data_IF_643299423996
#
_entry.id   IF_643299423996
#
_cell.length_a   1.000
_cell.length_b   1.000
_cell.length_c   1.000
_cell.angle_alpha   90.00
_cell.angle_beta   90.00
_cell.angle_gamma   90.00
#
_symmetry.space_group_name_H-M   'P 1'
#
loop_
_entity.id
_entity.type
_entity.pdbx_description
1 polymer ?
#
# COMPACT_ATOMS: atom_id res chain seq x y z
N UNK A 1 -18.69 -5.17 17.85
CA UNK A 1 -18.96 -6.50 18.53
C UNK A 1 -19.45 -6.30 20.30
N UNK A 2 -20.52 -6.12 20.85
CA UNK A 2 -20.80 -6.30 22.18
C UNK A 2 -20.55 -7.47 23.12
N UNK A 3 -20.28 -8.86 22.03
CA UNK A 3 -19.83 -10.19 22.06
C UNK A 3 -18.53 -10.80 22.41
N UNK A 4 -18.55 -10.73 23.82
CA UNK A 4 -17.23 -11.25 24.86
C UNK A 4 -16.59 -12.48 23.88
N UNK A 5 -17.19 -13.46 23.52
CA UNK A 5 -16.91 -14.50 23.29
C UNK A 5 -16.66 -14.55 21.73
N UNK A 6 -16.62 -13.77 20.78
CA UNK A 6 -16.20 -12.96 19.27
C UNK A 6 -15.46 -12.08 19.51
N UNK A 7 -15.11 -11.12 20.87
CA UNK A 7 -13.92 -10.59 20.81
C UNK A 7 -12.58 -11.66 21.04
N UNK A 8 -12.87 -12.41 21.86
CA UNK A 8 -11.78 -13.62 21.95
C UNK A 8 -11.17 -14.54 20.43
N UNK A 9 -12.39 -14.57 19.84
CA UNK A 9 -11.85 -15.30 18.08
C UNK A 9 -11.30 -14.04 17.57
N UNK A 10 -11.39 -12.69 18.01
CA UNK A 10 -11.20 -11.67 16.82
C UNK A 10 -9.72 -11.82 17.40
N UNK A 11 -9.54 -11.67 18.17
CA UNK A 11 -7.92 -11.83 19.07
C UNK A 11 -7.47 -13.08 18.68
N UNK A 12 -7.83 -13.93 18.61
CA UNK A 12 -6.88 -15.48 18.14
C UNK A 12 -6.72 -15.19 16.56
N UNK A 13 -8.01 -14.60 15.62
CA UNK A 13 -7.63 -14.25 14.33
C UNK A 13 -6.59 -13.51 14.21
N UNK A 14 -6.64 -12.32 14.94
CA UNK A 14 -5.86 -11.05 15.02
C UNK A 14 -4.13 -12.08 14.95
N UNK A 15 -4.10 -12.86 15.83
CA UNK A 15 -2.78 -13.27 16.13
C UNK A 15 -2.26 -14.42 15.18
N UNK A 16 -3.46 -15.15 13.87
CA UNK A 16 -2.84 -15.78 13.19
C UNK A 16 -2.36 -15.02 12.23
N UNK A 17 -2.98 -13.77 11.78
CA UNK A 17 -2.81 -12.98 10.59
C UNK A 17 -1.08 -12.90 11.20
N UNK A 18 -1.09 -12.44 12.41
CA UNK A 18 0.32 -12.03 12.15
C UNK A 18 1.33 -13.25 12.48
N UNK A 19 1.15 -13.85 12.37
CA UNK A 19 2.06 -15.15 12.70
C UNK A 19 1.57 -16.52 12.05
N UNK A 20 0.24 -16.85 11.98
CA UNK A 20 0.04 -17.88 12.29
C UNK A 20 -0.65 -18.83 10.01
N UNK A 21 -0.33 -17.72 9.33
CA UNK A 21 -1.21 -17.80 8.14
C UNK A 21 -0.18 -19.13 7.44
N UNK A 22 -1.10 -20.62 6.97
CA UNK A 22 -0.52 -21.93 6.71
C UNK A 22 -0.43 -21.38 4.92
N UNK A 23 -1.01 -20.64 4.37
CA UNK A 23 -0.57 -20.56 2.73
C UNK A 23 -0.56 -22.33 2.16
N UNK A 24 -1.76 -22.65 2.35
CA UNK A 24 -1.00 -24.28 1.48
C UNK A 24 -1.31 -23.83 0.30
N UNK A 25 -0.78 -24.51 -0.35
CA UNK A 25 -0.31 -24.54 -2.15
C UNK A 25 -1.99 -24.75 -2.98
N UNK A 26 -3.15 -25.09 -2.55
CA UNK A 26 -4.46 -25.53 -2.91
C UNK A 26 -4.94 -23.86 -2.35
N UNK A 27 -5.11 -23.70 -1.60
CA UNK A 27 -4.99 -21.80 -1.07
C UNK A 27 -4.76 -21.01 -1.94
N UNK A 28 -3.44 -21.31 -2.33
CA UNK A 28 -3.03 -20.32 -3.14
C UNK A 28 -3.13 -20.07 -4.45
N UNK A 29 -3.32 -21.35 -4.85
CA UNK A 29 -3.49 -21.56 -6.17
C UNK A 29 -5.69 -20.80 -6.48
N UNK A 30 -6.52 -20.91 -5.36
CA UNK A 30 -7.61 -20.68 -5.65
C UNK A 30 -7.73 -19.20 -5.65
N UNK A 31 -6.92 -18.28 -4.67
CA UNK A 31 -6.80 -17.16 -4.59
C UNK A 31 -5.72 -16.94 -5.76
N UNK A 32 -5.03 -17.27 -6.59
CA UNK A 32 -4.58 -16.66 -7.66
C UNK A 32 -5.43 -15.97 -8.73
N UNK A 33 -6.52 -17.22 -8.80
CA UNK A 33 -7.45 -17.19 -9.43
C UNK A 33 -8.30 -15.72 -9.27
N UNK A 34 -8.93 -15.41 -8.37
CA UNK A 34 -9.39 -13.99 -7.72
C UNK A 34 -8.51 -12.87 -8.02
N UNK A 35 -7.07 -13.34 -7.82
CA UNK A 35 -6.58 -11.76 -8.17
C UNK A 35 -6.54 -11.79 -9.42
N UNK A 36 -6.16 -12.80 -10.37
CA UNK A 36 -6.28 -12.43 -11.85
C UNK A 36 -7.13 -12.03 -12.53
N UNK A 37 -8.36 -12.35 -11.71
CA UNK A 37 -9.85 -11.53 -12.49
C UNK A 37 -10.00 -10.25 -11.53
N UNK A 38 -9.37 -9.84 -10.61
CA UNK A 38 -8.88 -8.14 -10.28
C UNK A 38 -7.77 -7.70 -11.00
N UNK A 39 -7.03 -8.36 -11.38
CA UNK A 39 -5.94 -7.60 -12.43
C UNK A 39 -6.71 -7.51 -13.41
N UNK A 40 -7.54 -8.42 -14.69
CA UNK A 40 -8.20 -8.20 -15.61
C UNK A 40 -9.25 -7.04 -15.34
N UNK A 41 -9.85 -7.06 -14.62
CA UNK A 41 -10.76 -5.87 -14.37
C UNK A 41 -10.24 -4.58 -14.50
N UNK A 42 -9.15 -4.74 -14.03
CA UNK A 42 -8.27 -3.17 -14.01
C UNK A 42 -7.58 -3.04 -15.21
N UNK A 43 -7.86 -3.85 -16.24
CA UNK A 43 -7.25 -3.63 -17.55
C UNK A 43 -8.29 -2.71 -18.60
N UNK A 44 -7.69 -1.96 -18.76
CA UNK A 44 -8.15 -0.53 -19.80
C UNK A 44 -7.31 0.65 -19.84
N UNK A 45 -8.04 1.31 -20.94
CA UNK A 45 -6.88 2.37 -21.36
C UNK A 45 -6.69 3.49 -19.72
N UNK A 46 -7.83 3.72 -18.80
CA UNK A 46 -7.20 4.14 -17.84
C UNK A 46 -5.89 3.93 -16.70
N UNK A 47 -5.64 2.74 -16.85
CA UNK A 47 -4.42 1.94 -16.58
C UNK A 47 -3.15 1.99 -16.94
N UNK A 48 -3.09 2.28 -18.69
CA UNK A 48 -2.04 2.26 -19.64
C UNK A 48 -1.69 3.98 -19.37
N UNK A 49 -2.59 4.44 -19.31
CA UNK A 49 -2.29 5.63 -19.23
C UNK A 49 -1.25 5.59 -17.65
N UNK A 50 -2.04 5.38 -16.27
CA UNK A 50 -1.56 5.75 -15.37
C UNK A 50 -0.49 4.73 -15.32
N UNK A 51 0.48 3.61 -15.66
CA UNK A 51 1.53 3.14 -15.64
C UNK A 51 2.80 3.94 -16.31
N UNK A 52 1.87 4.61 -17.32
CA UNK A 52 3.20 5.39 -18.79
C UNK A 52 3.35 6.68 -17.85
N UNK A 53 2.45 7.31 -16.80
CA UNK A 53 2.98 8.18 -16.51
C UNK A 53 3.13 8.14 -14.93
N UNK A 54 3.27 7.35 -14.36
CA UNK A 54 3.83 6.88 -13.12
C UNK A 54 5.57 6.82 -13.78
N UNK A 55 5.70 6.49 -14.95
CA UNK A 55 7.19 6.55 -14.87
C UNK A 55 8.00 7.84 -14.73
N UNK A 56 7.26 9.21 -14.87
CA UNK A 56 7.81 10.51 -14.90
C UNK A 56 7.54 10.73 -13.59
N UNK A 57 6.35 10.64 -13.24
CA UNK A 57 5.60 11.22 -11.82
C UNK A 57 6.83 10.67 -11.02
N UNK A 58 7.26 9.65 -11.26
CA UNK A 58 8.08 8.84 -10.04
C UNK A 58 9.57 8.80 -10.44
N UNK A 59 9.82 9.57 -11.51
CA UNK A 59 11.00 10.00 -11.72
C UNK A 59 11.98 8.59 -12.00
N UNK A 60 11.37 7.71 -12.76
CA UNK A 60 11.66 5.93 -13.40
C UNK A 60 12.36 5.77 -11.73
N UNK A 61 11.96 5.87 -10.90
CA UNK A 61 12.38 5.30 -9.43
C UNK A 61 11.53 3.94 -8.92
N UNK A 62 11.84 3.08 -7.96
CA UNK A 62 10.96 1.36 -8.16
C UNK A 62 9.64 1.79 -8.12
N UNK A 63 9.24 2.69 -7.21
CA UNK A 63 7.79 2.94 -7.37
C UNK A 63 7.10 3.02 -8.86
N UNK A 64 7.38 3.52 -9.69
CA UNK A 64 7.55 3.27 -10.78
C UNK A 64 6.92 2.19 -11.56
N UNK A 65 7.58 1.21 -11.12
CA UNK A 65 7.36 -0.48 -11.81
C UNK A 65 6.82 -1.25 -10.88
N UNK A 66 6.61 -0.86 -9.47
CA UNK A 66 5.71 -1.66 -8.44
C UNK A 66 4.33 -1.48 -8.21
N UNK A 67 3.37 -1.64 -9.71
CA UNK A 67 2.04 -1.66 -8.63
C UNK A 67 1.66 -2.70 -7.94
N UNK A 68 0.89 -2.03 -6.72
CA UNK A 68 0.34 -2.83 -5.89
C UNK A 68 -0.13 -4.40 -6.16
N UNK A 69 -0.89 -4.14 -7.22
CA UNK A 69 -1.82 -5.91 -7.43
C UNK A 69 -0.07 -6.86 -8.30
N UNK A 70 0.41 -6.14 -8.64
CA UNK A 70 1.82 -6.69 -9.55
C UNK A 70 1.36 -7.04 -11.11
N UNK A 71 2.40 -7.12 -11.53
CA UNK A 71 2.11 -8.05 -13.32
C UNK A 71 1.29 -9.07 -13.36
N UNK A 72 0.69 -9.00 -14.48
CA UNK A 72 0.79 -10.72 -14.42
C UNK A 72 1.41 -11.69 -14.58
N UNK A 73 2.60 -11.64 -15.51
CA UNK A 73 3.58 -12.82 -15.19
C UNK A 73 4.02 -12.98 -13.62
N UNK A 74 3.74 -12.05 -12.51
CA UNK A 74 4.37 -12.39 -11.60
C UNK A 74 3.53 -12.96 -11.13
N UNK A 75 2.31 -12.56 -10.97
CA UNK A 75 0.97 -13.74 -10.46
C UNK A 75 1.08 -14.98 -11.06
N UNK A 76 1.25 -14.98 -11.71
CA UNK A 76 1.09 -16.39 -12.57
C UNK A 76 2.59 -17.51 -12.14
N UNK A 77 3.29 -16.59 -11.70
CA UNK A 77 4.85 -17.20 -11.61
C UNK A 77 5.36 -17.52 -10.40
N UNK A 78 4.64 -17.07 -9.12
CA UNK A 78 4.69 -17.14 -7.76
C UNK A 78 4.13 -18.50 -6.92
N UNK A 79 5.21 -18.98 -6.41
CA UNK A 79 4.45 -20.15 -5.81
C UNK A 79 4.39 -19.85 -4.85
N UNK A 80 3.68 -20.99 -3.46
CA UNK A 80 3.19 -20.66 -2.20
C UNK A 80 4.48 -20.64 -1.30
N UNK A 81 5.34 -21.06 -1.61
CA UNK A 81 7.13 -21.03 -1.32
C UNK A 81 7.09 -19.90 -1.44
N UNK A 82 7.27 -19.20 -2.26
CA UNK A 82 7.88 -17.28 -2.61
C UNK A 82 6.92 -16.63 -1.59
N UNK A 83 5.64 -17.00 -1.70
CA UNK A 83 4.21 -16.58 -0.82
C UNK A 83 4.80 -16.61 0.77
N UNK A 84 5.20 -17.88 1.23
CA UNK A 84 5.88 -18.17 2.54
C UNK A 84 7.10 -17.64 3.26
N UNK A 85 8.29 -17.72 2.16
CA UNK A 85 9.52 -16.72 2.31
C UNK A 85 9.47 -15.42 2.39
N UNK A 86 8.48 -14.71 1.68
CA UNK A 86 7.96 -13.47 2.23
C UNK A 86 7.18 -12.92 3.15
N UNK A 87 6.37 -14.01 3.74
CA UNK A 87 5.34 -14.17 5.17
C UNK A 87 6.65 -13.62 5.76
N UNK A 88 7.41 -15.23 6.04
CA UNK A 88 8.49 -15.25 7.40
C UNK A 88 9.97 -14.28 7.47
N UNK A 89 9.79 -13.30 6.40
CA UNK A 89 10.66 -12.36 6.19
C UNK A 89 9.64 -11.46 6.54
N UNK A 90 9.19 -10.58 6.35
CA UNK A 90 8.44 -9.13 6.75
C UNK A 90 6.89 -9.14 7.36
N UNK A 91 6.08 -10.06 7.79
CA UNK A 91 5.28 -10.51 8.87
C UNK A 91 5.75 -10.68 9.86
N UNK A 92 6.22 -9.84 11.03
CA UNK A 92 6.98 -9.74 11.67
C UNK A 92 6.85 -8.70 12.70
N UNK A 93 6.51 -8.93 14.28
CA UNK A 93 5.93 -8.07 15.51
C UNK A 93 6.49 -7.02 15.26
N UNK A 94 7.92 -6.93 15.22
CA UNK A 94 8.67 -5.18 15.20
C UNK A 94 8.04 -4.79 13.74
N UNK A 95 7.22 -5.18 12.93
CA UNK A 95 6.93 -4.37 11.48
C UNK A 95 5.10 -3.91 11.59
N UNK A 96 4.70 -4.90 12.72
CA UNK A 96 3.33 -4.95 12.61
C UNK A 96 2.86 -3.26 13.71
N UNK A 97 1.51 -3.25 13.80
CA UNK A 97 1.06 -2.41 14.42
C UNK A 97 -0.34 -2.55 14.70
N UNK A 98 -0.92 -2.86 15.87
CA UNK A 98 -2.21 -3.03 16.52
C UNK A 98 -2.87 -1.86 16.77
N UNK A 99 -4.60 -1.66 16.09
CA UNK A 99 -5.36 -0.16 16.66
C UNK A 99 -6.48 -1.21 17.03
N UNK A 100 -6.91 -0.94 17.86
CA UNK A 100 -8.17 -1.46 18.14
C UNK A 100 -8.93 -0.19 18.48
N UNK A 101 -10.39 0.39 17.70
CA UNK A 101 -11.42 1.11 17.50
C UNK A 101 -12.40 0.73 17.77
N UNK A 102 -13.21 1.48 19.27
CA UNK A 102 -14.82 0.85 18.95
C UNK A 102 -15.13 1.11 20.82
N UNK A 103 -16.40 0.29 21.27
CA UNK A 103 -16.87 0.62 22.66
C UNK A 103 -16.15 -0.54 22.88
N UNK A 104 -15.15 -0.15 23.45
CA UNK A 104 -14.48 -1.36 24.33
C UNK A 104 -13.77 -1.18 25.58
N UNK A 105 -13.37 -1.82 26.51
CA UNK A 105 -12.79 -1.35 28.17
C UNK A 105 -11.21 -1.46 27.43
N UNK A 106 -10.64 -0.43 27.76
CA UNK A 106 -9.37 0.02 27.48
C UNK A 106 -8.21 -1.05 28.06
N UNK A 107 -8.75 -1.17 29.29
CA UNK A 107 -7.55 -2.02 30.56
C UNK A 107 -8.23 -3.35 29.90
N UNK A 108 -8.94 -3.77 29.71
CA UNK A 108 -8.86 -5.25 29.50
C UNK A 108 -8.61 -5.67 27.93
N UNK A 109 -8.89 -4.47 27.15
CA UNK A 109 -8.14 -5.09 25.67
C UNK A 109 -6.99 -4.87 25.70
N UNK A 110 -6.08 -3.92 26.37
CA UNK A 110 -4.89 -4.01 26.64
C UNK A 110 -3.88 -5.13 27.37
N UNK A 111 -4.60 -6.01 28.26
CA UNK A 111 -4.48 -7.35 28.85
C UNK A 111 -4.34 -8.14 27.37
N UNK A 112 -5.78 -8.31 27.45
CA UNK A 112 -5.65 -9.13 25.92
C UNK A 112 -4.54 -8.91 24.58
N UNK A 113 -4.73 -7.92 24.52
CA UNK A 113 -3.37 -7.55 23.23
C UNK A 113 -2.14 -8.38 24.18
N UNK A 114 -1.89 -7.97 25.13
CA UNK A 114 -0.38 -8.40 25.62
C UNK A 114 -0.34 -10.13 25.96
N UNK A 115 -1.98 -10.48 26.51
CA UNK A 115 -1.57 -12.14 27.09
C UNK A 115 -1.46 -12.53 25.01
N UNK A 116 -2.10 -11.82 24.21
CA UNK A 116 -2.46 -12.64 22.88
C UNK A 116 -1.03 -12.52 21.57
N UNK A 117 -0.55 -11.26 21.84
CA UNK A 117 0.59 -11.27 20.98
C UNK A 117 1.83 -11.39 21.40
N UNK A 118 2.32 -10.97 22.51
CA UNK A 118 3.51 -10.73 23.63
C UNK A 118 3.79 -12.46 23.12
N UNK A 119 3.63 -13.55 22.98
CA UNK A 119 3.80 -14.83 22.69
C UNK A 119 4.33 -14.95 20.93
N UNK A 120 4.18 -13.78 20.27
CA UNK A 120 4.81 -13.78 18.99
C UNK A 120 6.23 -13.97 19.23
N UNK A 121 6.69 -14.89 17.89
CA UNK A 121 8.10 -14.92 17.83
C UNK A 121 9.07 -13.84 17.36
N UNK A 122 9.91 -13.27 18.06
CA UNK A 122 10.56 -11.61 17.84
C UNK A 122 11.70 -12.19 17.13
N UNK A 123 11.82 -12.41 15.73
CA UNK A 123 12.94 -13.02 15.03
C UNK A 123 13.67 -11.78 14.62
N UNK A 124 14.64 -11.57 14.97
CA UNK A 124 15.31 -10.88 13.98
C UNK A 124 15.19 -10.61 12.38
N UNK A 125 14.73 -9.52 11.41
CA UNK A 125 14.59 -9.17 10.56
C UNK A 125 16.06 -8.94 10.23
N UNK A 126 15.84 -9.69 8.50
CA UNK A 126 17.11 -10.19 8.09
C UNK A 126 17.55 -9.13 6.93
N UNK A 127 16.69 -7.96 6.54
CA UNK A 127 17.12 -6.92 6.32
C UNK A 127 16.30 -5.62 6.62
N UNK A 128 17.38 -4.46 6.87
CA UNK A 128 16.52 -3.37 7.29
C UNK A 128 15.98 -2.40 6.36
N UNK A 129 14.71 -2.09 6.99
CA UNK A 129 13.26 -1.55 6.08
C UNK A 129 14.15 0.18 5.54
N UNK A 130 14.52 0.15 4.04
CA UNK A 130 14.73 1.04 3.08
C UNK A 130 14.02 1.75 2.47
N UNK A 131 14.45 2.76 3.27
CA UNK A 131 13.39 4.16 2.81
C UNK A 131 13.82 4.53 1.78
N UNK A 132 13.38 4.33 0.33
CA UNK A 132 13.82 5.08 -1.04
C UNK A 132 12.69 6.34 -1.24
N UNK A 133 13.41 7.16 -1.23
CA UNK A 133 12.86 8.16 -1.67
C UNK A 133 12.89 8.78 -2.92
N UNK A 134 12.37 9.21 -3.89
CA UNK A 134 11.34 9.88 -5.14
C UNK A 134 13.06 10.55 -5.43
N UNK A 135 13.80 10.54 -6.18
CA UNK A 135 14.69 11.59 -6.18
C UNK A 135 14.37 12.61 -6.97
N UNK A 136 14.67 13.87 -7.31
CA UNK A 136 14.36 15.03 -7.86
C UNK A 136 15.23 15.04 -9.70
N UNK A 137 14.44 15.70 -10.35
CA UNK A 137 15.17 15.82 -11.68
C UNK A 137 15.52 17.07 -11.59
N UNK A 138 16.79 17.05 -11.99
CA UNK A 138 17.20 18.78 -12.75
C UNK A 138 16.73 19.38 -13.75
N UNK A 139 15.89 18.39 -14.74
CA UNK A 139 15.69 18.72 -16.37
C UNK A 139 14.19 18.28 -15.89
N UNK A 140 12.99 18.97 -17.30
CA UNK A 140 11.70 18.87 -16.56
C UNK A 140 11.57 17.28 -17.62
N UNK A 141 10.78 16.35 -17.04
CA UNK A 141 10.73 15.13 -17.98
C UNK A 141 9.22 15.43 -18.55
N UNK A 142 9.01 14.93 -19.88
CA UNK A 142 8.41 14.96 -20.49
C UNK A 142 7.65 13.09 -21.61
N UNK A 143 6.82 13.26 -21.63
CA UNK A 143 6.21 11.93 -21.50
C UNK A 143 4.86 12.23 -22.79
N UNK A 144 4.64 11.79 -23.78
CA UNK A 144 3.39 11.23 -24.68
C UNK A 144 2.75 10.26 -24.59
N UNK A 145 1.72 9.96 -24.48
CA UNK A 145 0.87 8.47 -24.71
C UNK A 145 -0.42 9.10 -25.50
N UNK A 146 -0.17 7.92 -26.11
CA UNK A 146 -1.14 7.53 -27.92
C UNK A 146 -1.41 6.16 -27.65
N UNK A 147 -2.88 6.48 -27.63
CA UNK A 147 -3.54 4.94 -27.76
C UNK A 147 -5.00 5.23 -28.53
N UNK A 148 -5.21 4.42 -28.85
CA UNK A 148 -6.32 3.95 -30.43
C UNK A 148 -7.53 4.09 -29.46
N UNK A 149 -7.78 4.10 -27.92
CA UNK A 149 -8.63 3.81 -27.72
C UNK A 149 -9.25 5.04 -26.60
N UNK A 150 -8.10 6.09 -26.32
CA UNK A 150 -8.20 7.56 -25.90
C UNK A 150 -8.61 8.13 -26.92
N UNK A 151 -10.57 8.61 -26.33
CA UNK A 151 -11.34 9.26 -27.38
C UNK A 151 -11.03 10.60 -27.44
N UNK A 152 -10.26 11.68 -25.98
CA UNK A 152 -10.08 13.04 -25.96
C UNK A 152 -8.49 13.42 -25.68
N UNK A 153 -7.58 14.42 -26.41
CA UNK A 153 -6.21 15.03 -26.05
C UNK A 153 -6.52 15.97 -24.36
N UNK A 154 -5.58 15.39 -23.81
CA UNK A 154 -5.06 15.84 -22.13
C UNK A 154 -3.94 16.29 -22.42
N UNK A 155 -3.71 17.56 -22.02
CA UNK A 155 -2.45 18.02 -21.05
C UNK A 155 -2.49 18.40 -19.99
N UNK A 156 -0.90 18.01 -19.11
CA UNK A 156 -0.84 17.85 -17.49
C UNK A 156 0.66 18.10 -17.37
N UNK A 157 0.51 19.17 -16.09
CA UNK A 157 1.57 19.84 -15.80
C UNK A 157 1.92 19.35 -14.45
N UNK A 158 2.55 18.68 -13.94
CA UNK A 158 2.78 17.97 -12.50
C UNK A 158 4.32 18.66 -11.95
N UNK A 159 4.25 18.80 -10.69
CA UNK A 159 5.29 19.41 -9.80
C UNK A 159 5.01 18.37 -8.80
N UNK A 160 6.28 17.47 -8.39
CA UNK A 160 6.56 17.02 -7.53
C UNK A 160 7.17 17.89 -5.99
N UNK A 161 6.37 18.21 -5.21
CA UNK A 161 7.45 18.77 -3.97
C UNK A 161 7.31 17.95 -2.67
N UNK A 162 8.48 17.99 -2.18
CA UNK A 162 8.45 17.76 -1.17
C UNK A 162 7.76 18.09 0.28
N UNK A 163 7.03 17.13 0.47
CA UNK A 163 6.49 17.88 1.66
C UNK A 163 6.96 17.34 3.07
N UNK A 164 7.24 18.33 3.99
CA UNK A 164 7.54 18.08 5.41
C UNK A 164 6.87 17.38 6.09
N UNK A 165 7.93 16.39 6.97
CA UNK A 165 7.22 15.21 7.84
C UNK A 165 6.27 15.79 8.43
N UNK A 166 6.41 17.01 8.84
CA UNK A 166 5.57 17.66 9.89
C UNK A 166 4.06 17.91 9.71
N UNK A 167 3.18 17.32 9.25
CA UNK A 167 1.54 17.45 9.54
C UNK A 167 0.95 18.59 10.25
N UNK A 168 1.60 18.66 11.52
CA UNK A 168 0.90 19.46 12.72
C UNK A 168 1.76 21.12 12.69
N UNK A 169 2.61 21.02 11.42
CA UNK A 169 3.37 22.60 11.54
C UNK A 169 1.90 23.91 11.16
N UNK A 170 2.11 24.87 11.76
CA UNK A 170 1.33 26.01 11.09
C UNK A 170 1.82 26.18 9.67
N UNK A 171 3.00 26.15 8.90
CA UNK A 171 3.61 26.50 7.95
C UNK A 171 2.90 25.08 6.87
N UNK A 172 3.24 24.12 7.13
CA UNK A 172 2.47 22.71 6.26
C UNK A 172 0.53 23.02 6.27
N UNK A 173 0.34 23.44 7.18
CA UNK A 173 -1.12 23.82 7.19
C UNK A 173 -1.79 25.30 6.29
N UNK A 174 -0.73 26.19 6.43
CA UNK A 174 -0.40 27.13 5.26
C UNK A 174 -0.39 27.18 4.29
N UNK A 175 0.81 25.77 4.06
CA UNK A 175 0.98 25.54 2.50
C UNK A 175 0.17 24.60 1.51
N UNK A 176 -0.75 24.14 2.70
CA UNK A 176 -1.74 23.07 2.22
C UNK A 176 -2.78 24.04 1.72
N UNK A 177 -3.59 25.07 2.74
CA UNK A 177 -4.70 25.97 2.10
C UNK A 177 -3.96 27.22 1.07
N UNK A 178 -2.95 26.90 0.60
CA UNK A 178 -2.28 28.35 -0.54
C UNK A 178 -2.82 26.99 -1.17
N UNK A 179 -2.20 25.84 -1.37
CA UNK A 179 -2.08 24.97 -2.75
C UNK A 179 -3.57 24.56 -2.61
N UNK A 180 -4.77 24.48 -2.07
CA UNK A 180 -5.88 24.53 -2.30
C UNK A 180 -6.77 25.40 -3.12
N UNK A 181 -6.16 26.66 -2.33
CA UNK A 181 -6.76 27.81 -2.84
C UNK A 181 -6.70 28.32 -4.09
N UNK A 182 -5.34 27.88 -4.58
CA UNK A 182 -4.87 28.39 -5.78
C UNK A 182 -5.59 26.58 -6.86
N UNK A 183 -5.50 25.74 -6.56
CA UNK A 183 -6.05 24.87 -7.68
C UNK A 183 -7.50 24.94 -7.52
N UNK A 184 -8.15 25.76 -6.76
CA UNK A 184 -9.57 26.09 -6.95
C UNK A 184 -9.74 27.52 -7.90
N UNK A 185 -8.40 27.88 -7.47
CA UNK A 185 -9.07 29.58 -8.27
C UNK A 185 -8.49 29.53 -9.73
N UNK A 186 -7.32 29.00 -9.41
CA UNK A 186 -6.24 29.02 -11.12
C UNK A 186 -7.35 28.18 -12.39
N UNK A 187 -8.32 26.86 -12.48
CA UNK A 187 -9.10 26.55 -13.48
C UNK A 187 -10.10 27.49 -13.94
N UNK A 188 -10.26 28.68 -13.32
CA UNK A 188 -11.28 29.36 -13.52
C UNK A 188 -11.64 30.79 -14.63
N UNK A 189 -9.75 30.77 -14.88
CA UNK A 189 -9.88 31.97 -15.75
C UNK A 189 -9.86 31.24 -17.62
#
# INVERSE_FOLDING_TARGET
TNNQQLMGKMFLLLKDWCHGIKLLPADVEKERGIIMEEWRRREGIDRRITDSTARVMYNYSKYAYRNVIGNEARIRAFSAKDLRKFYDTWYRPRHQFVAIIGDVDLDQTERTIKATLSALPAKPTPYDLEFRLIGDNSEPLFMQFVDKENKSASFGLYQRIRLANNRNDDEAVKNFLFTSMFNTLAPRR
#
